data_IF_296516561112
#
_entry.id   IF_296516561112
#
_cell.length_a   1.000
_cell.length_b   1.000
_cell.length_c   1.000
_cell.angle_alpha   90.00
_cell.angle_beta   90.00
_cell.angle_gamma   90.00
#
_symmetry.space_group_name_H-M   'P 1'
#
loop_
_entity.id
_entity.type
_entity.pdbx_description
1 polymer ?
#
# COMPACT_ATOMS: atom_id res chain seq x y z
N UNK A 1 10.42 64.99 -16.86
CA UNK A 1 11.66 64.27 -16.17
C UNK A 1 11.09 63.57 -15.35
N UNK A 2 11.03 62.32 -15.24
CA UNK A 2 10.51 61.20 -14.29
C UNK A 2 11.47 59.85 -14.32
N UNK A 3 12.39 60.06 -13.72
CA UNK A 3 13.44 58.76 -13.52
C UNK A 3 13.14 57.91 -12.65
N UNK A 4 12.43 56.49 -12.80
CA UNK A 4 12.31 55.72 -12.69
C UNK A 4 13.90 54.45 -11.69
N UNK A 5 13.76 54.22 -10.48
CA UNK A 5 14.21 53.65 -10.01
C UNK A 5 14.08 51.80 -9.99
N UNK A 6 14.27 51.38 -11.00
CA UNK A 6 14.10 49.76 -10.01
C UNK A 6 14.94 49.28 -9.41
N UNK A 7 14.66 49.03 -8.27
CA UNK A 7 15.42 48.06 -7.37
C UNK A 7 15.63 46.55 -7.55
N UNK A 8 16.60 45.99 -8.31
CA UNK A 8 16.38 45.01 -8.10
C UNK A 8 17.08 43.74 -7.02
N UNK A 9 16.62 43.12 -6.50
CA UNK A 9 16.44 42.44 -5.15
C UNK A 9 17.63 41.37 -5.84
N UNK A 10 18.89 41.16 -5.16
CA UNK A 10 19.74 39.53 -5.34
C UNK A 10 19.55 39.23 -4.50
N UNK A 11 19.09 38.22 -4.98
CA UNK A 11 18.85 36.45 -4.36
C UNK A 11 19.83 35.80 -4.72
N UNK A 12 20.81 35.64 -3.32
CA UNK A 12 21.64 35.50 -2.51
C UNK A 12 21.55 33.47 -2.17
N UNK A 13 21.87 32.82 -3.67
CA UNK A 13 21.50 31.25 -3.12
C UNK A 13 22.91 30.71 -2.73
N UNK A 14 22.31 30.86 -1.47
CA UNK A 14 23.61 29.69 -0.59
C UNK A 14 24.02 28.10 -0.93
N UNK A 15 25.25 28.12 -1.96
CA UNK A 15 25.60 27.05 -1.74
C UNK A 15 26.00 26.42 -0.65
N UNK A 16 25.55 25.45 -0.25
CA UNK A 16 26.40 24.45 0.61
C UNK A 16 27.62 24.21 -0.26
N UNK A 17 28.54 24.32 0.16
CA UNK A 17 29.92 23.56 -0.47
C UNK A 17 29.90 22.68 0.67
N UNK A 18 29.45 21.51 0.24
CA UNK A 18 29.52 20.35 0.97
C UNK A 18 30.93 19.73 0.61
N UNK A 19 31.77 19.15 1.82
CA UNK A 19 32.85 18.65 1.59
C UNK A 19 32.87 17.41 1.28
N UNK A 20 33.73 16.79 -0.21
CA UNK A 20 33.51 15.69 -0.20
C UNK A 20 34.15 14.59 0.43
N UNK A 21 34.57 15.13 1.40
CA UNK A 21 35.48 14.00 3.01
C UNK A 21 34.21 14.09 4.10
N UNK A 22 33.52 13.33 4.11
CA UNK A 22 32.81 13.24 5.30
C UNK A 22 33.34 12.74 6.90
N UNK A 23 33.75 13.41 7.62
CA UNK A 23 34.35 12.92 9.03
C UNK A 23 33.31 12.21 9.39
N UNK A 24 34.04 10.63 10.10
CA UNK A 24 32.85 9.77 10.97
C UNK A 24 33.53 9.47 12.08
N UNK A 25 34.77 10.83 12.83
CA UNK A 25 35.77 10.25 14.07
C UNK A 25 36.71 9.97 13.86
N UNK A 26 36.60 8.48 13.49
CA UNK A 26 37.92 7.42 13.91
C UNK A 26 38.52 7.35 11.64
N UNK A 27 37.69 8.05 11.06
CA UNK A 27 38.50 7.59 10.09
C UNK A 27 37.12 8.69 8.52
N UNK A 28 37.83 9.19 8.03
CA UNK A 28 37.25 9.85 6.47
C UNK A 28 36.77 9.31 5.55
N UNK A 29 35.78 9.47 5.20
CA UNK A 29 34.67 8.97 4.08
C UNK A 29 34.78 9.54 2.52
N UNK A 30 35.21 9.00 1.78
CA UNK A 30 35.57 9.76 0.59
C UNK A 30 34.20 9.66 -0.26
N UNK A 31 33.50 10.82 -0.47
CA UNK A 31 32.12 10.57 -1.30
C UNK A 31 32.26 11.20 -2.32
N UNK A 32 33.24 11.50 -3.25
CA UNK A 32 33.18 11.46 -4.58
C UNK A 32 33.01 10.81 -5.49
N UNK A 33 32.62 9.42 -5.49
CA UNK A 33 32.45 8.53 -6.34
C UNK A 33 31.39 7.91 -5.92
N UNK A 34 30.56 8.68 -6.53
CA UNK A 34 28.69 7.94 -6.30
C UNK A 34 28.20 6.42 -7.47
N UNK A 35 27.80 5.80 -7.29
CA UNK A 35 27.55 4.42 -7.60
C UNK A 35 26.18 4.89 -8.43
N UNK A 36 26.40 4.24 -9.48
CA UNK A 36 24.73 4.50 -9.90
C UNK A 36 23.96 3.38 -9.78
N UNK A 37 23.88 2.06 -9.53
CA UNK A 37 23.38 1.28 -8.74
C UNK A 37 22.89 1.23 -7.70
N UNK A 38 22.05 2.50 -7.65
CA UNK A 38 21.43 2.68 -5.93
C UNK A 38 19.71 3.27 -6.24
N UNK A 39 19.41 2.53 -4.79
CA UNK A 39 17.79 2.54 -5.02
C UNK A 39 17.19 2.95 -3.39
N UNK A 40 15.84 3.04 -3.25
CA UNK A 40 15.69 3.00 -1.75
C UNK A 40 15.34 1.83 -0.64
N UNK A 41 16.07 1.55 -0.03
CA UNK A 41 15.60 0.29 1.01
C UNK A 41 14.01 0.42 1.05
N UNK A 42 13.25 0.85 0.81
CA UNK A 42 11.74 1.23 1.04
C UNK A 42 11.36 0.60 -0.29
N UNK A 43 10.46 0.04 -0.30
CA UNK A 43 10.26 -0.88 -1.41
C UNK A 43 8.24 -0.59 -1.42
N UNK A 44 7.75 -0.85 -0.53
CA UNK A 44 6.20 -1.07 -0.31
C UNK A 44 5.57 -0.46 0.96
N UNK A 45 4.64 0.28 0.17
CA UNK A 45 3.20 0.53 1.16
C UNK A 45 2.43 -0.37 1.76
N UNK A 46 2.53 -0.59 2.53
CA UNK A 46 1.12 -1.58 3.85
C UNK A 46 0.42 -1.30 4.57
N UNK A 47 -0.73 -1.19 3.88
CA UNK A 47 -2.01 -0.60 4.80
C UNK A 47 -2.80 -1.47 5.57
N UNK A 48 -3.15 -1.20 7.02
CA UNK A 48 -4.09 -1.57 8.14
C UNK A 48 -5.24 -1.09 8.46
N UNK A 49 -5.95 -1.62 9.17
CA UNK A 49 -6.83 -0.78 10.14
C UNK A 49 -6.45 -1.24 11.64
N UNK A 50 -6.86 -0.47 12.52
CA UNK A 50 -6.48 -1.08 13.58
C UNK A 50 -7.56 -1.65 14.63
N UNK A 51 -9.05 -1.92 14.21
CA UNK A 51 -9.80 -3.04 14.87
C UNK A 51 -10.52 -2.29 16.24
N UNK A 52 -9.74 -1.19 17.10
CA UNK A 52 -9.92 -0.59 17.83
C UNK A 52 -9.87 1.29 17.54
N UNK A 53 -10.74 2.33 18.65
CA UNK A 53 -10.29 3.46 18.69
C UNK A 53 -9.76 4.57 18.50
N UNK A 54 -9.04 5.38 18.14
CA UNK A 54 -7.89 6.32 18.26
C UNK A 54 -6.75 5.99 19.41
N UNK A 55 -7.66 6.38 20.63
CA UNK A 55 -6.75 6.54 21.63
C UNK A 55 -5.80 4.78 22.13
N UNK A 56 -6.62 4.00 21.98
CA UNK A 56 -6.59 2.59 22.26
C UNK A 56 -4.99 2.51 21.09
N UNK A 57 -5.63 2.50 19.93
CA UNK A 57 -4.31 2.62 18.90
C UNK A 57 -3.10 2.69 19.36
N UNK A 58 -2.79 4.42 19.35
CA UNK A 58 -2.08 4.98 19.72
C UNK A 58 -1.31 4.41 20.91
N UNK A 59 -1.78 3.74 22.34
CA UNK A 59 -1.27 3.07 23.30
C UNK A 59 -0.51 2.45 22.72
N UNK A 60 -1.18 1.17 22.03
CA UNK A 60 -0.90 -0.38 21.00
C UNK A 60 0.49 0.12 20.69
N UNK A 61 0.30 0.57 19.69
CA UNK A 61 1.01 1.31 18.44
C UNK A 61 2.69 1.91 18.74
N UNK A 62 2.40 2.60 19.96
CA UNK A 62 3.88 3.19 20.89
C UNK A 62 4.54 2.40 21.70
N UNK A 63 3.78 0.74 22.13
CA UNK A 63 3.91 0.09 22.82
C UNK A 63 5.58 -0.64 22.78
N UNK A 64 5.79 -1.79 23.06
CA UNK A 64 6.89 -2.46 22.99
C UNK A 64 6.88 -3.81 22.12
N UNK A 65 5.24 -4.13 21.30
CA UNK A 65 5.38 -5.64 20.61
C UNK A 65 4.56 -4.86 19.47
N UNK A 66 3.93 -3.89 18.89
CA UNK A 66 3.84 -3.86 17.82
C UNK A 66 4.12 -2.12 17.42
N UNK A 67 4.55 -1.35 16.05
CA UNK A 67 4.17 -0.40 15.54
C UNK A 67 3.95 0.14 13.86
N UNK A 68 3.46 0.72 13.52
CA UNK A 68 3.67 1.29 12.72
C UNK A 68 4.52 2.85 12.48
N UNK A 69 4.63 2.80 10.99
CA UNK A 69 5.39 4.10 10.44
C UNK A 69 4.09 5.37 11.02
N UNK A 70 3.08 5.17 10.25
CA UNK A 70 1.85 6.18 10.39
C UNK A 70 0.11 5.61 10.70
N UNK A 71 -0.34 6.59 11.79
CA UNK A 71 -1.52 6.32 11.80
C UNK A 71 -2.43 7.35 10.79
N UNK A 72 -3.72 7.50 10.27
CA UNK A 72 -4.18 7.77 9.79
C UNK A 72 -5.97 7.88 10.85
N UNK A 73 -5.95 9.18 11.36
CA UNK A 73 -7.48 9.18 12.17
C UNK A 73 -8.38 9.03 11.59
N UNK A 74 -9.16 8.63 12.35
CA UNK A 74 -10.99 8.67 11.21
C UNK A 74 -11.16 9.65 10.87
N UNK A 75 -11.04 10.87 11.70
CA UNK A 75 -11.74 12.54 11.51
C UNK A 75 -10.38 12.62 12.12
N UNK A 76 -9.09 13.14 11.09
CA UNK A 76 -8.25 14.05 11.06
C UNK A 76 -8.61 15.70 11.40
N UNK A 77 -7.79 15.81 12.66
CA UNK A 77 -7.99 17.76 12.54
C UNK A 77 -7.36 18.18 11.43
N UNK A 78 -7.83 18.87 11.21
CA UNK A 78 -7.31 20.49 9.98
C UNK A 78 -6.46 21.11 10.74
N UNK A 79 -5.57 21.36 10.30
CA UNK A 79 -4.43 23.01 10.37
C UNK A 79 -3.59 23.31 9.43
N UNK A 80 -3.85 24.74 8.91
CA UNK A 80 -3.36 25.52 8.47
C UNK A 80 -4.03 25.08 6.88
N UNK A 81 -5.41 24.18 6.71
CA UNK A 81 -5.63 23.71 5.90
C UNK A 81 -5.49 22.36 5.31
N UNK A 82 -4.69 21.67 6.04
CA UNK A 82 -4.05 20.66 6.01
C UNK A 82 -4.04 19.30 7.38
N UNK A 83 -4.77 17.36 6.57
CA UNK A 83 -4.96 16.78 7.62
C UNK A 83 -4.04 16.77 8.33
N UNK A 84 -4.06 16.96 9.86
CA UNK A 84 -2.87 16.04 10.87
C UNK A 84 -3.15 14.48 10.73
N UNK A 85 -1.80 13.88 10.40
CA UNK A 85 -1.79 12.37 10.77
C UNK A 85 -0.32 12.09 11.88
N UNK A 86 -0.91 11.03 12.37
CA UNK A 86 0.83 10.77 13.33
C UNK A 86 1.48 10.06 12.59
N UNK A 87 3.05 10.58 12.86
CA UNK A 87 3.89 9.60 12.52
C UNK A 87 4.65 9.07 13.75
N UNK A 88 4.71 7.73 14.00
CA UNK A 88 5.41 7.01 15.22
C UNK A 88 6.77 6.66 15.37
N UNK A 89 6.67 6.26 13.73
CA UNK A 89 8.31 5.90 13.43
C UNK A 89 8.84 6.56 12.54
N UNK A 90 10.02 6.79 12.38
CA UNK A 90 10.49 7.16 11.29
C UNK A 90 10.93 6.61 10.07
N UNK A 91 10.55 6.82 9.18
CA UNK A 91 10.93 6.09 7.34
C UNK A 91 12.44 5.55 7.52
N UNK A 92 13.17 5.98 8.09
CA UNK A 92 14.34 5.38 7.67
C UNK A 92 15.00 4.01 8.65
N UNK A 93 13.74 3.95 9.89
CA UNK A 93 13.66 2.91 11.12
C UNK A 93 12.55 1.73 10.57
N UNK A 94 12.47 0.40 11.11
CA UNK A 94 11.71 -0.54 10.63
C UNK A 94 10.52 -0.61 12.01
N UNK A 95 9.46 0.16 10.88
CA UNK A 95 8.83 -0.31 12.31
C UNK A 95 8.02 -2.20 12.26
N UNK A 96 7.47 -2.22 13.45
CA UNK A 96 6.78 -3.88 13.37
C UNK A 96 5.46 -3.90 13.00
N UNK A 97 4.84 -3.70 11.87
CA UNK A 97 3.93 -3.80 11.47
C UNK A 97 3.14 -5.23 10.46
N UNK A 98 3.71 -5.41 9.74
CA UNK A 98 3.58 -7.08 8.94
C UNK A 98 3.68 -7.93 9.49
N UNK A 99 4.75 -8.20 9.96
CA UNK A 99 4.88 -9.43 10.59
C UNK A 99 5.28 -10.38 9.51
N UNK A 100 5.57 -11.91 9.93
CA UNK A 100 5.01 -12.71 8.75
C UNK A 100 4.23 -12.55 7.17
N UNK A 101 4.97 -11.85 6.52
CA UNK A 101 4.52 -11.79 5.35
C UNK A 101 5.30 -12.01 3.65
N UNK A 102 4.49 -12.26 2.76
CA UNK A 102 5.84 -12.79 1.30
C UNK A 102 4.64 -11.41 0.51
N UNK A 103 5.46 -10.77 -0.21
CA UNK A 103 5.21 -9.90 -1.55
C UNK A 103 6.12 -10.55 -2.72
N UNK A 104 5.57 -10.61 -4.29
CA UNK A 104 6.77 -10.54 -4.83
C UNK A 104 8.01 -11.22 -4.55
N UNK A 105 8.34 -12.47 -4.26
CA UNK A 105 9.07 -13.02 -3.51
C UNK A 105 9.86 -12.63 -2.56
N UNK A 106 9.70 -11.35 -1.98
CA UNK A 106 10.26 -10.21 -0.48
C UNK A 106 9.13 -11.15 0.60
N UNK A 107 9.99 -11.44 1.42
CA UNK A 107 9.37 -11.91 2.84
C UNK A 107 10.23 -10.85 3.88
N UNK A 108 9.63 -10.64 4.88
CA UNK A 108 10.02 -9.81 5.91
C UNK A 108 9.61 -8.68 5.59
N UNK A 109 8.61 -8.26 5.15
CA UNK A 109 8.46 -7.19 4.88
C UNK A 109 8.57 -5.69 5.76
N UNK A 110 8.63 -5.59 6.75
CA UNK A 110 9.17 -4.73 7.66
C UNK A 110 10.22 -4.59 6.99
N UNK A 111 11.08 -5.10 7.09
CA UNK A 111 12.45 -4.51 6.16
C UNK A 111 12.48 -3.34 5.49
N UNK A 112 11.59 -3.51 4.49
CA UNK A 112 11.56 -2.88 3.20
C UNK A 112 9.89 -1.94 2.96
N UNK A 113 9.47 -1.87 4.07
CA UNK A 113 8.03 -1.25 3.92
C UNK A 113 7.83 -0.28 4.91
N UNK A 114 6.92 1.09 4.38
CA UNK A 114 6.33 1.81 5.13
C UNK A 114 5.14 1.06 5.30
N UNK A 115 4.53 1.40 6.58
CA UNK A 115 3.14 1.22 7.08
C UNK A 115 2.10 1.93 7.44
N UNK A 116 1.01 1.87 7.05
CA UNK A 116 0.27 2.88 7.51
C UNK A 116 -1.17 2.57 8.08
N UNK A 117 -1.26 2.56 9.41
CA UNK A 117 -2.41 2.31 9.76
C UNK A 117 -4.26 3.35 9.77
N UNK A 118 -5.20 3.21 9.44
CA UNK A 118 -6.12 3.68 9.53
C UNK A 118 -6.83 3.47 10.75
N UNK A 119 -7.47 4.45 11.42
CA UNK A 119 -8.42 4.21 12.87
C UNK A 119 -9.28 3.49 11.59
N UNK A 120 -9.93 2.68 12.07
CA UNK A 120 -11.20 1.49 12.20
C UNK A 120 -11.43 0.26 12.45
N UNK A 121 -12.81 -0.07 12.44
CA UNK A 121 -13.10 -1.31 13.86
C UNK A 121 -12.88 -2.05 12.83
N UNK A 122 -12.33 -2.54 11.78
CA UNK A 122 -12.67 -3.70 10.68
C UNK A 122 -14.30 -3.88 11.02
N UNK A 123 -14.15 -5.33 10.72
CA UNK A 123 -15.55 -6.00 10.52
C UNK A 123 -16.34 -5.53 12.25
N UNK A 124 -17.91 -4.68 11.78
CA UNK A 124 -18.45 -4.68 12.74
C UNK A 124 -19.56 -6.05 13.00
N UNK A 125 -19.56 -6.48 14.18
CA UNK A 125 -20.36 -7.77 14.47
C UNK A 125 -19.97 -9.01 14.02
N UNK A 126 -20.21 -9.98 13.89
CA UNK A 126 -19.92 -11.60 13.72
C UNK A 126 -19.26 -10.88 12.43
N UNK A 127 -18.51 -11.74 12.16
CA UNK A 127 -17.41 -11.64 10.49
C UNK A 127 -18.61 -12.46 9.49
N UNK A 128 -19.51 -13.32 10.04
CA UNK A 128 -20.61 -14.16 9.14
C UNK A 128 -21.79 -12.87 8.35
N UNK A 129 -21.71 -11.47 9.24
CA UNK A 129 -22.99 -10.77 8.95
C UNK A 129 -22.17 -10.15 7.85
N UNK A 130 -21.16 -10.22 7.07
CA UNK A 130 -19.79 -9.15 6.11
C UNK A 130 -20.12 -7.70 6.11
N UNK A 131 -20.16 -7.18 7.84
CA UNK A 131 -20.51 -5.31 7.92
C UNK A 131 -19.26 -5.26 8.04
N UNK A 132 -18.89 -4.13 7.53
CA UNK A 132 -17.88 -3.25 7.82
C UNK A 132 -17.93 -1.60 7.86
N UNK A 133 -16.75 -1.53 8.82
CA UNK A 133 -17.03 0.03 8.98
C UNK A 133 -16.68 0.96 7.51
N UNK A 134 -17.29 1.64 7.24
CA UNK A 134 -16.71 2.53 6.16
C UNK A 134 -15.95 3.62 6.33
N UNK A 135 -14.75 3.84 5.95
CA UNK A 135 -13.67 4.89 6.03
C UNK A 135 -14.58 6.35 5.65
N UNK A 136 -14.33 7.24 6.47
CA UNK A 136 -15.22 8.89 6.16
C UNK A 136 -14.23 9.15 5.07
N UNK A 137 -15.20 10.04 4.52
CA UNK A 137 -14.22 10.97 3.48
C UNK A 137 -13.16 11.78 3.81
N UNK A 138 -13.10 12.31 4.95
CA UNK A 138 -12.01 12.83 4.92
C UNK A 138 -10.58 11.86 5.62
N UNK A 139 -10.94 10.84 6.20
CA UNK A 139 -9.90 10.09 6.47
C UNK A 139 -8.98 9.53 5.66
N UNK A 140 -9.92 9.43 3.97
CA UNK A 140 -9.44 8.56 2.53
C UNK A 140 -8.96 10.29 2.56
N UNK A 141 -9.03 10.82 2.21
CA UNK A 141 -7.96 12.51 1.73
C UNK A 141 -6.93 12.73 2.43
N UNK A 142 -7.13 12.33 3.62
CA UNK A 142 -5.68 12.37 4.69
C UNK A 142 -4.93 11.30 3.86
N UNK A 143 -5.40 10.12 3.68
CA UNK A 143 -4.68 8.84 3.17
C UNK A 143 -4.36 9.08 1.71
N UNK A 144 -4.96 10.10 0.84
CA UNK A 144 -4.45 10.15 -0.31
C UNK A 144 -3.26 10.63 -0.26
N UNK A 145 -3.36 12.06 0.14
CA UNK A 145 -2.71 12.95 0.13
C UNK A 145 -0.93 12.30 1.23
N UNK A 146 -1.30 11.41 1.70
CA UNK A 146 0.07 10.54 2.92
C UNK A 146 0.71 9.67 1.74
N UNK A 147 -0.30 8.79 1.04
CA UNK A 147 0.23 7.91 0.47
C UNK A 147 0.82 7.95 -1.27
N UNK A 148 0.76 9.15 -1.90
CA UNK A 148 1.14 9.83 -2.89
C UNK A 148 2.37 10.47 -2.58
N UNK A 149 2.70 11.31 -1.30
CA UNK A 149 3.73 12.12 -1.23
C UNK A 149 5.07 10.97 -1.16
N UNK A 150 4.50 9.76 0.01
CA UNK A 150 5.82 8.26 0.25
C UNK A 150 5.53 7.55 -0.87
N UNK A 151 4.34 7.41 -2.05
CA UNK A 151 4.98 6.81 -3.54
C UNK A 151 5.59 7.39 -4.39
N UNK A 152 5.85 8.30 -4.34
CA UNK A 152 6.86 9.43 -5.43
C UNK A 152 7.94 9.53 -4.31
N UNK A 153 8.27 9.98 -3.20
CA UNK A 153 9.13 9.96 -2.60
C UNK A 153 10.21 8.67 -2.38
N UNK A 154 9.19 7.56 -2.46
CA UNK A 154 10.54 6.11 -2.76
C UNK A 154 9.95 5.84 -3.87
N UNK A 155 9.61 6.38 -4.96
CA UNK A 155 9.06 5.71 -6.09
C UNK A 155 8.83 4.03 -5.96
N UNK A 156 7.90 4.17 -5.16
CA UNK A 156 7.08 2.79 -5.04
C UNK A 156 6.44 2.37 -6.36
N UNK A 157 6.36 1.10 -6.77
CA UNK A 157 5.74 0.97 -7.80
C UNK A 157 4.40 0.55 -7.73
N UNK A 158 3.30 0.70 -8.41
CA UNK A 158 1.98 0.70 -8.17
C UNK A 158 1.50 -0.82 -7.50
N UNK A 159 2.46 -1.72 -7.97
CA UNK A 159 1.74 -3.42 -7.46
C UNK A 159 2.41 -3.89 -6.19
N UNK A 160 2.97 -2.37 -5.32
CA UNK A 160 3.84 -2.44 -3.77
C UNK A 160 3.07 -1.34 -3.08
N UNK A 161 1.61 -1.32 -3.52
CA UNK A 161 1.26 -1.08 -2.48
C UNK A 161 0.03 -1.83 -2.23
N UNK A 162 -0.13 -1.92 -1.15
CA UNK A 162 -0.64 -3.46 -0.98
C UNK A 162 -1.49 -3.39 0.60
N UNK A 163 -2.90 -4.20 0.56
CA UNK A 163 -3.01 -4.65 2.46
C UNK A 163 -2.33 -5.08 2.90
N UNK A 164 -2.47 -5.51 4.25
CA UNK A 164 -1.65 -6.69 4.90
C UNK A 164 -2.52 -7.96 4.91
N UNK A 165 -3.55 -8.18 4.48
CA UNK A 165 -4.49 -9.27 3.73
C UNK A 165 -3.83 -9.90 2.71
N UNK A 166 -2.95 -8.37 1.24
CA UNK A 166 -2.17 -9.08 0.28
C UNK A 166 -0.91 -9.94 0.84
N UNK A 167 -0.25 -9.41 1.55
CA UNK A 167 1.15 -9.91 2.24
C UNK A 167 0.76 -11.32 3.14
N UNK A 168 -0.31 -11.00 4.06
CA UNK A 168 -0.12 -12.53 5.11
C UNK A 168 -2.05 -12.80 4.71
N UNK A 169 -2.14 -13.32 3.97
CA UNK A 169 -3.49 -13.48 3.60
C UNK A 169 -4.34 -15.00 4.19
N UNK A 170 -3.29 -15.38 5.18
CA UNK A 170 -3.30 -16.65 6.08
C UNK A 170 -4.06 -16.08 7.60
N UNK A 171 -3.82 -14.86 7.68
CA UNK A 171 -3.54 -14.73 8.94
C UNK A 171 -4.39 -13.53 9.07
N UNK A 172 -4.51 -12.28 8.37
CA UNK A 172 -4.63 -10.92 8.16
C UNK A 172 -5.89 -10.88 7.02
N UNK A 173 -6.74 -9.72 7.41
CA UNK A 173 -8.00 -9.81 6.06
C UNK A 173 -8.02 -8.12 6.37
N UNK A 174 -7.35 -7.50 6.88
CA UNK A 174 -7.11 -5.73 6.90
C UNK A 174 -6.50 -5.26 5.35
N UNK A 175 -6.85 -3.89 4.61
CA UNK A 175 -7.52 -3.21 5.22
C UNK A 175 -9.36 -3.19 4.99
N UNK A 176 -9.67 -4.72 4.49
CA UNK A 176 -11.22 -5.12 4.43
C UNK A 176 -11.68 -4.62 3.01
N UNK A 177 -12.48 -4.94 2.81
CA UNK A 177 -13.51 -4.82 1.24
C UNK A 177 -14.14 -3.19 1.03
N UNK A 178 -13.98 -2.54 2.31
CA UNK A 178 -14.32 -1.16 1.80
C UNK A 178 -13.31 -0.37 1.62
N UNK A 179 -12.33 -0.57 2.31
CA UNK A 179 -11.13 0.15 1.63
C UNK A 179 -10.86 0.74 0.20
N UNK A 180 -10.71 2.10 -0.09
CA UNK A 180 -10.67 2.74 -1.32
C UNK A 180 -9.91 2.70 -2.20
N UNK A 181 -9.38 1.50 -2.42
CA UNK A 181 -8.25 0.87 -3.53
C UNK A 181 -8.61 1.64 -4.76
N UNK A 182 -9.84 1.89 -5.36
CA UNK A 182 -10.32 2.03 -6.39
C UNK A 182 -9.51 4.12 -6.38
N UNK A 183 -10.53 4.60 -5.00
CA UNK A 183 -9.75 6.03 -5.08
C UNK A 183 -8.38 6.35 -5.16
N UNK A 184 -8.03 5.34 -3.97
CA UNK A 184 -6.51 5.62 -4.49
C UNK A 184 -5.51 5.50 -5.66
N UNK A 185 -5.87 4.20 -6.28
CA UNK A 185 -5.98 4.35 -7.78
C UNK A 185 -6.14 5.70 -8.50
N UNK A 186 -7.41 6.21 -8.64
CA UNK A 186 -7.40 7.61 -9.45
C UNK A 186 -6.49 8.69 -9.25
N UNK A 187 -6.30 8.71 -7.58
CA UNK A 187 -5.43 9.90 -6.89
C UNK A 187 -4.09 9.30 -7.63
N UNK A 188 -3.25 8.48 -8.25
CA UNK A 188 -1.76 7.86 -8.40
C UNK A 188 -1.41 6.95 -7.99
N UNK A 189 -2.17 6.46 -7.11
CA UNK A 189 -1.60 5.38 -5.53
C UNK A 189 -2.07 4.00 -5.77
N UNK A 190 -1.18 3.12 -6.08
CA UNK A 190 -1.28 1.20 -6.21
C UNK A 190 -1.82 1.07 -7.76
N UNK A 191 -2.03 -0.24 -7.44
CA UNK A 191 -2.40 -0.79 -8.77
C UNK A 191 -3.99 -1.08 -9.05
N UNK A 192 -4.33 -1.00 -10.07
CA UNK A 192 -6.16 -1.18 -10.50
C UNK A 192 -6.14 -1.28 -12.02
N UNK A 193 -6.98 -2.78 -12.64
CA UNK A 193 -7.12 -3.21 -13.53
C UNK A 193 -7.68 -1.95 -14.58
N UNK A 194 -7.79 -2.24 -15.97
CA UNK A 194 -8.43 -0.84 -16.77
C UNK A 194 -9.77 -2.13 -16.87
N UNK A 195 -10.98 -1.19 -16.89
CA UNK A 195 -12.44 -1.89 -16.98
C UNK A 195 -12.23 -2.35 -18.56
N UNK A 196 -11.89 -1.90 -19.29
CA UNK A 196 -11.85 -2.54 -20.78
C UNK A 196 -11.19 -4.02 -20.66
N UNK A 197 -10.00 -4.01 -20.49
CA UNK A 197 -9.35 -5.06 -20.59
C UNK A 197 -10.34 -6.41 -19.72
N UNK A 198 -10.32 -5.44 -18.63
CA UNK A 198 -11.59 -6.72 -17.89
C UNK A 198 -12.61 -7.30 -18.37
N UNK A 199 -12.89 -6.30 -18.96
CA UNK A 199 -14.61 -7.00 -19.70
C UNK A 199 -14.26 -7.68 -21.10
N UNK A 200 -12.79 -7.39 -21.29
CA UNK A 200 -12.46 -8.12 -22.69
C UNK A 200 -12.00 -9.64 -22.18
N UNK A 201 -11.83 -9.75 -21.30
CA UNK A 201 -11.02 -11.23 -20.92
C UNK A 201 -12.21 -11.82 -20.29
N UNK A 202 -13.70 -11.13 -19.29
CA UNK A 202 -14.61 -11.77 -19.15
C UNK A 202 -15.74 -12.12 -20.43
N UNK A 203 -14.75 -11.47 -21.71
CA UNK A 203 -15.68 -11.86 -22.69
C UNK A 203 -17.50 -12.76 -22.76
N UNK A 204 -18.11 -11.42 -21.67
CA UNK A 204 -19.35 -11.84 -21.93
C UNK A 204 -20.31 -13.22 -20.84
N UNK A 205 -18.80 -14.01 -20.71
CA UNK A 205 -18.90 -14.75 -19.09
C UNK A 205 -19.86 -14.06 -17.98
N UNK A 206 -20.61 -14.93 -17.62
CA UNK A 206 -20.97 -15.08 -16.12
C UNK A 206 -19.80 -14.60 -15.10
N UNK A 207 -19.80 -13.41 -14.28
CA UNK A 207 -19.10 -12.87 -13.33
C UNK A 207 -18.73 -14.10 -12.58
N UNK A 208 -19.67 -14.60 -11.99
CA UNK A 208 -19.45 -15.87 -11.07
C UNK A 208 -19.57 -17.23 -11.96
N UNK A 209 -19.10 -16.93 -13.51
CA UNK A 209 -18.97 -18.92 -13.93
C UNK A 209 -17.62 -19.06 -13.00
N UNK A 210 -17.57 -20.56 -12.62
CA UNK A 210 -16.65 -20.92 -12.30
C UNK A 210 -15.56 -21.20 -12.65
N UNK A 211 -14.04 -21.28 -12.69
CA UNK A 211 -12.76 -21.61 -13.24
C UNK A 211 -11.89 -22.57 -13.19
N UNK A 212 -11.01 -22.86 -13.82
CA UNK A 212 -9.81 -23.31 -13.29
C UNK A 212 -8.89 -22.96 -12.46
N UNK A 213 -9.25 -23.44 -11.17
CA UNK A 213 -8.54 -23.21 -9.70
C UNK A 213 -6.89 -22.86 -10.17
N UNK A 214 -6.28 -23.98 -10.63
CA UNK A 214 -5.14 -23.40 -11.19
C UNK A 214 -4.38 -22.35 -11.71
N UNK A 215 -5.01 -22.24 -12.63
CA UNK A 215 -5.21 -21.11 -13.85
C UNK A 215 -5.58 -19.65 -12.84
N UNK A 216 -5.90 -19.64 -11.81
CA UNK A 216 -5.96 -18.48 -11.32
C UNK A 216 -5.30 -18.34 -10.13
N UNK A 217 -4.71 -19.44 -9.43
CA UNK A 217 -3.14 -20.15 -8.23
C UNK A 217 -2.06 -19.14 -9.50
N UNK A 218 -2.04 -20.01 -10.60
CA UNK A 218 -0.62 -19.09 -11.54
C UNK A 218 -0.77 -17.92 -11.56
N UNK A 219 -1.72 -17.15 -11.93
CA UNK A 219 -1.70 -15.90 -12.22
C UNK A 219 -2.08 -14.97 -10.78
N UNK A 220 -2.25 -15.07 -9.37
CA UNK A 220 -2.10 -14.25 -8.49
C UNK A 220 -0.72 -14.81 -8.12
N UNK A 221 -0.15 -15.88 -7.97
CA UNK A 221 1.36 -16.42 -7.97
C UNK A 221 2.67 -15.43 -8.94
N UNK A 222 2.45 -15.35 -9.66
CA UNK A 222 2.76 -14.46 -10.83
C UNK A 222 2.16 -13.02 -10.27
N UNK A 223 1.36 -12.42 -10.04
CA UNK A 223 0.87 -11.27 -9.51
C UNK A 223 2.05 -10.97 -8.12
N UNK A 224 1.98 -11.74 -7.49
CA UNK A 224 2.46 -11.51 -6.26
C UNK A 224 2.12 -11.89 -5.03
N UNK A 225 0.94 -12.92 -4.81
CA UNK A 225 0.12 -13.50 -3.54
C UNK A 225 1.89 -15.03 -2.98
N UNK A 226 1.58 -15.08 -2.00
CA UNK A 226 2.17 -16.51 -1.71
C UNK A 226 0.81 -17.70 -1.79
N UNK A 227 0.43 -18.27 -2.82
CA UNK A 227 -0.56 -19.30 -3.33
C UNK A 227 0.33 -20.21 -3.91
N UNK A 228 -0.13 -21.97 -3.30
CA UNK A 228 0.07 -23.20 -4.29
C UNK A 228 -0.37 -23.06 -5.90
N UNK A 229 -0.04 -23.74 -6.41
CA UNK A 229 -0.20 -23.83 -8.36
C UNK A 229 -0.55 -25.30 -8.42
N UNK A 230 -1.36 -25.95 -7.42
CA UNK A 230 -1.86 -27.28 -8.17
C UNK A 230 -3.07 -27.58 -8.09
N UNK A 231 -3.86 -26.68 -8.48
CA UNK A 231 -4.90 -26.34 -8.34
C UNK A 231 -6.48 -27.04 -7.64
N UNK A 232 -5.67 -26.80 -5.88
CA UNK A 232 -6.94 -27.24 -5.14
C UNK A 232 -7.16 -26.13 -4.15
N UNK A 233 -8.61 -26.40 -4.06
CA UNK A 233 -9.46 -25.23 -3.72
C UNK A 233 -9.65 -24.98 -2.11
N UNK A 234 -8.49 -25.33 -1.42
CA UNK A 234 -8.42 -25.28 0.11
C UNK A 234 -8.59 -24.21 0.72
N UNK A 235 -8.53 -24.15 2.18
CA UNK A 235 -9.11 -22.90 2.56
C UNK A 235 -8.03 -21.97 2.44
N UNK A 236 -6.42 -22.52 2.45
CA UNK A 236 -5.54 -21.76 2.27
C UNK A 236 -6.00 -21.01 1.05
N UNK A 237 -5.88 -21.34 0.05
CA UNK A 237 -6.35 -21.04 -1.40
C UNK A 237 -7.68 -20.10 -1.49
N UNK A 238 -8.50 -20.16 -0.83
CA UNK A 238 -9.53 -19.29 -0.73
C UNK A 238 -9.35 -17.81 -0.15
N UNK A 239 -8.83 -18.40 1.15
CA UNK A 239 -8.09 -17.13 2.00
C UNK A 239 -7.32 -16.11 1.01
N UNK A 240 -6.63 -16.75 -0.01
CA UNK A 240 -5.83 -15.93 -1.01
C UNK A 240 -6.79 -15.30 -1.79
N UNK A 241 -7.55 -16.11 -2.61
CA UNK A 241 -8.62 -15.79 -3.56
C UNK A 241 -9.38 -14.23 -2.61
N UNK A 242 -10.02 -14.41 -1.23
CA UNK A 242 -10.87 -13.50 -1.03
C UNK A 242 -9.77 -12.42 -0.35
N UNK A 243 -8.41 -12.30 -0.32
CA UNK A 243 -7.91 -11.41 0.01
C UNK A 243 -7.35 -10.35 -1.24
N UNK A 244 -7.70 -10.95 -2.02
CA UNK A 244 -7.23 -10.79 -3.92
C UNK A 244 -8.82 -9.92 -4.13
N UNK A 245 -9.99 -10.85 -3.68
CA UNK A 245 -11.64 -9.91 -4.23
C UNK A 245 -11.85 -8.52 -3.38
N UNK A 246 -11.16 -8.90 -2.18
CA UNK A 246 -11.11 -8.03 -0.61
C UNK A 246 -10.62 -6.74 -1.84
N UNK A 247 -9.34 -6.55 -2.57
CA UNK A 247 -8.62 -5.60 -2.62
C UNK A 247 -8.90 -4.90 -4.08
N UNK A 248 -9.20 -5.96 -5.27
CA UNK A 248 -10.03 -5.61 -6.61
C UNK A 248 -11.15 -5.84 -6.74
N UNK A 249 -12.00 -6.93 -6.05
CA UNK A 249 -13.19 -7.18 -6.50
C UNK A 249 -14.12 -7.21 -5.07
N UNK A 250 -14.55 -5.77 -4.71
CA UNK A 250 -14.83 -6.16 -2.87
C UNK A 250 -16.51 -6.39 -3.12
N UNK A 251 -16.81 -6.34 -4.22
CA UNK A 251 -18.29 -6.80 -4.40
C UNK A 251 -18.39 -8.53 -3.57
N UNK A 252 -17.60 -9.40 -4.35
CA UNK A 252 -18.01 -10.41 -3.79
C UNK A 252 -16.67 -11.31 -3.45
N UNK A 253 -16.08 -11.66 -2.18
CA UNK A 253 -15.21 -11.79 -1.43
C UNK A 253 -14.95 -12.73 -0.74
N UNK A 254 -15.65 -14.09 -0.92
CA UNK A 254 -16.06 -15.30 -0.72
C UNK A 254 -15.14 -16.29 -0.70
N UNK A 255 -13.85 -16.09 -1.79
CA UNK A 255 -12.68 -16.93 -2.50
C UNK A 255 -13.26 -17.60 -2.94
N UNK A 256 -13.95 -18.25 -4.10
CA UNK A 256 -14.25 -18.27 -4.86
C UNK A 256 -13.73 -18.24 -6.17
N UNK A 257 -13.43 -19.39 -7.07
CA UNK A 257 -12.33 -19.73 -8.00
C UNK A 257 -14.01 -18.97 -8.77
N UNK A 258 -13.77 -17.50 -9.76
CA UNK A 258 -14.89 -17.07 -10.53
C UNK A 258 -14.06 -16.16 -12.08
N UNK A 259 -14.71 -16.21 -12.82
CA UNK A 259 -14.37 -15.89 -14.03
C UNK A 259 -14.14 -14.32 -14.43
N UNK A 260 -14.64 -13.55 -13.05
CA UNK A 260 -14.45 -12.01 -12.79
C UNK A 260 -13.40 -11.38 -12.20
N UNK A 261 -12.86 -12.89 -11.14
CA UNK A 261 -11.36 -12.77 -10.72
C UNK A 261 -10.47 -12.80 -11.29
N UNK A 262 -11.11 -13.88 -12.45
CA UNK A 262 -9.61 -14.37 -13.07
C UNK A 262 -9.46 -13.15 -14.54
N UNK A 263 -10.73 -12.78 -15.07
CA UNK A 263 -10.42 -11.86 -15.86
C UNK A 263 -9.66 -10.47 -15.39
N UNK A 264 -9.89 -9.68 -13.65
CA UNK A 264 -9.25 -8.99 -13.12
C UNK A 264 -7.65 -9.35 -12.83
N UNK A 265 -7.36 -10.90 -12.48
CA UNK A 265 -6.20 -11.00 -12.10
C UNK A 265 -5.02 -10.96 -13.49
N UNK A 266 -5.72 -11.21 -14.81
CA UNK A 266 -5.19 -11.61 -16.19
C UNK A 266 -4.96 -9.87 -16.34
N UNK A 267 -5.73 -9.26 -16.59
CA UNK A 267 -5.79 -7.40 -17.01
C UNK A 267 -4.09 -6.76 -15.81
N UNK A 268 -4.54 -7.24 -14.71
CA UNK A 268 -4.07 -6.66 -13.91
C UNK A 268 -2.15 -7.46 -14.57
N UNK A 269 -2.07 -8.54 -14.89
CA UNK A 269 -0.55 -9.02 -15.38
C UNK A 269 -0.45 -8.08 -16.67
N UNK A 270 -1.17 -8.10 -17.59
CA UNK A 270 -1.19 -7.49 -18.99
C UNK A 270 -0.81 -5.93 -18.63
N UNK A 271 -1.32 -5.26 -17.78
CA UNK A 271 -0.84 -3.51 -17.30
C UNK A 271 0.48 -4.00 -16.64
N UNK A 272 1.03 -4.20 -15.71
CA UNK A 272 1.93 -4.48 -14.69
C UNK A 272 3.09 -5.74 -14.80
N UNK A 273 3.08 -6.19 -15.45
CA UNK A 273 3.63 -7.95 -15.71
C UNK A 273 3.69 -7.72 -17.27
N UNK A 274 3.91 -6.85 -18.00
CA UNK A 274 3.94 -7.41 -19.72
C UNK A 274 4.96 -8.04 -19.93
N UNK A 275 5.27 -9.05 -20.69
CA UNK A 275 5.76 -9.82 -21.13
C UNK A 275 6.70 -9.36 -21.88
#
# INVERSE_FOLDING_TARGET
>A
MVRSVALAALCTLITACTTPILDRGTYLADTRHHAQGVDSRVRFLVMHYTEIDEAGSLAVLTGDKVSVHYVVPERPQIRDGEPIVFQLVPEDKRAWHAGQSYWQGATELNASSIGIENVNLGPIGPLSDDKWQPYPPQQVDALIKLSRDIVARYNIPPTRVVGHSDIAPQRKIDPGPLFPWRTLYDAGVGAWPDDATVAAHLAGRDPKLPVDVQALQTKLRRYGYDVATDGVLDDKTRRVFSAFQMHFRPSDHAGNADAESDAIAQALLDKYFPN
#
